data_IF_093372818275
#
_entry.id   IF_093372818275
#
_cell.length_a   1.000
_cell.length_b   1.000
_cell.length_c   1.000
_cell.angle_alpha   90.00
_cell.angle_beta   90.00
_cell.angle_gamma   90.00
#
_symmetry.space_group_name_H-M   'P 1'
#
loop_
_entity.id
_entity.type
_entity.pdbx_description
1 polymer ?
#
# COMPACT_ATOMS: atom_id res chain seq x y z
N UNK A 1 10.08 30.19 13.80
CA UNK A 1 8.81 29.48 13.58
C UNK A 1 7.25 30.47 13.79
N UNK A 2 7.76 31.29 14.68
CA UNK A 2 6.42 32.02 15.53
C UNK A 2 5.78 33.34 14.49
N UNK A 3 6.57 33.80 13.33
CA UNK A 3 6.25 34.64 12.38
C UNK A 3 5.39 34.02 11.11
N UNK A 4 5.14 32.83 10.77
CA UNK A 4 4.25 32.09 9.90
C UNK A 4 3.16 32.07 10.97
N UNK A 5 2.97 31.72 11.95
CA UNK A 5 1.70 31.29 12.39
C UNK A 5 0.61 32.16 12.39
N UNK A 6 1.10 34.09 11.93
CA UNK A 6 0.21 34.91 12.35
C UNK A 6 -0.41 35.67 11.28
N UNK A 7 0.10 34.81 10.35
CA UNK A 7 -0.40 34.92 8.83
C UNK A 7 -1.52 34.62 8.15
N UNK A 8 -2.12 33.60 8.84
CA UNK A 8 -2.92 32.22 8.41
C UNK A 8 -4.01 32.01 9.54
N UNK A 9 -5.40 32.14 9.73
CA UNK A 9 -6.15 31.57 10.88
C UNK A 9 -6.52 30.76 11.45
N UNK A 10 -5.92 29.92 9.95
CA UNK A 10 -5.84 28.48 10.08
C UNK A 10 -4.77 27.89 10.70
N UNK A 11 -3.89 28.65 11.07
CA UNK A 11 -2.59 28.05 11.88
C UNK A 11 -2.62 28.71 13.37
N UNK A 12 -3.75 28.89 13.72
CA UNK A 12 -3.43 29.11 15.09
C UNK A 12 -3.41 28.08 15.91
N UNK A 13 -3.15 26.83 15.46
CA UNK A 13 -2.74 25.19 16.72
C UNK A 13 -1.37 25.36 16.61
N UNK A 14 -0.90 26.39 15.68
CA UNK A 14 0.97 26.54 16.36
C UNK A 14 1.37 27.30 17.27
N UNK A 15 0.19 28.25 18.15
CA UNK A 15 0.73 28.76 19.50
C UNK A 15 0.28 26.93 20.27
N UNK A 16 1.80 26.82 20.78
CA UNK A 16 1.84 25.72 21.87
C UNK A 16 1.47 25.67 23.05
N UNK A 17 -0.35 25.07 22.98
CA UNK A 17 -0.75 25.14 24.02
C UNK A 17 -0.15 23.75 24.33
N UNK A 18 -0.21 23.31 25.89
CA UNK A 18 0.45 22.25 26.39
C UNK A 18 -0.85 20.93 25.73
N UNK A 19 0.02 19.79 25.16
CA UNK A 19 -0.27 19.17 24.29
C UNK A 19 -2.16 18.20 25.30
N UNK A 20 -1.40 18.25 26.58
CA UNK A 20 -2.67 18.09 27.95
C UNK A 20 -3.81 19.01 27.88
N UNK A 21 -3.53 19.68 28.05
CA UNK A 21 -4.64 21.04 28.33
C UNK A 21 -5.28 20.80 27.58
N UNK A 22 -4.80 21.20 25.97
CA UNK A 22 -5.23 21.61 24.67
C UNK A 22 -6.17 19.90 24.34
N UNK A 23 -5.89 18.97 24.61
CA UNK A 23 -6.69 17.84 25.17
C UNK A 23 -7.99 17.93 25.86
N UNK A 24 -7.96 18.27 26.90
CA UNK A 24 -9.04 18.43 27.78
C UNK A 24 -9.73 19.48 27.85
N UNK A 25 -9.58 20.58 27.21
CA UNK A 25 -10.40 21.90 27.38
C UNK A 25 -10.94 22.34 25.70
N UNK A 26 -9.89 21.61 24.69
CA UNK A 26 -10.30 21.85 23.22
C UNK A 26 -11.68 21.33 22.64
N UNK A 27 -11.60 21.85 21.43
CA UNK A 27 -12.69 21.68 20.75
C UNK A 27 -12.45 20.08 19.69
N UNK A 28 -12.87 18.96 19.49
CA UNK A 28 -12.88 17.82 18.88
C UNK A 28 -12.15 17.93 18.09
N UNK A 29 -11.45 18.66 17.13
CA UNK A 29 -9.95 18.65 15.82
C UNK A 29 -8.81 19.02 16.67
N UNK A 30 -8.67 19.57 17.84
CA UNK A 30 -7.58 20.27 18.86
C UNK A 30 -7.44 19.21 20.07
N UNK A 31 -8.25 18.33 19.82
CA UNK A 31 -8.17 17.34 21.20
C UNK A 31 -7.65 16.51 20.12
N UNK A 32 -8.28 15.62 18.77
CA UNK A 32 -7.84 15.10 17.76
C UNK A 32 -5.89 15.03 17.71
N UNK A 33 -5.73 16.28 17.27
CA UNK A 33 -4.24 16.71 17.32
C UNK A 33 -3.38 16.49 18.55
N UNK A 34 -4.09 17.27 20.01
CA UNK A 34 -3.13 16.99 20.76
C UNK A 34 -3.24 15.68 21.05
N UNK A 35 -3.57 14.72 20.77
CA UNK A 35 -3.97 13.17 21.52
C UNK A 35 -2.75 12.76 20.55
N UNK A 36 -3.02 13.09 19.08
CA UNK A 36 -1.97 12.32 18.18
C UNK A 36 -0.46 12.64 18.69
N UNK A 37 -0.50 13.99 18.90
CA UNK A 37 0.98 14.61 19.75
C UNK A 37 1.46 13.71 20.88
N UNK A 38 0.60 13.79 21.59
CA UNK A 38 0.94 12.89 23.36
C UNK A 38 1.10 11.45 22.86
N UNK A 39 0.69 10.79 21.48
CA UNK A 39 0.49 9.63 21.47
C UNK A 39 2.20 9.62 20.40
N UNK A 40 2.77 10.51 19.83
CA UNK A 40 4.29 10.68 19.32
C UNK A 40 5.19 10.30 20.02
N UNK A 41 4.99 11.06 21.37
CA UNK A 41 5.60 10.81 22.20
C UNK A 41 5.63 9.90 23.55
N UNK A 42 4.52 9.40 23.78
CA UNK A 42 4.50 8.44 25.04
C UNK A 42 2.87 8.31 24.74
N UNK A 43 2.79 6.75 23.79
CA UNK A 43 1.66 6.34 23.63
C UNK A 43 1.22 5.32 24.64
N UNK A 44 1.31 4.97 25.79
CA UNK A 44 0.88 4.77 26.73
C UNK A 44 -0.01 5.15 27.78
N UNK A 45 0.76 6.67 28.11
CA UNK A 45 0.43 8.21 28.80
C UNK A 45 -0.54 8.72 28.01
N UNK A 46 -0.56 8.49 26.54
CA UNK A 46 -2.13 8.97 25.71
C UNK A 46 -3.14 8.43 25.81
N UNK A 47 -2.99 6.43 26.01
CA UNK A 47 -3.86 6.26 26.20
C UNK A 47 -4.33 6.27 27.23
N UNK A 48 -3.75 5.88 28.46
CA UNK A 48 -4.63 6.57 30.17
C UNK A 48 -5.07 7.79 29.84
N UNK A 49 -4.93 8.61 29.38
CA UNK A 49 -5.74 10.13 29.29
C UNK A 49 -7.05 9.89 28.45
N UNK A 50 -6.91 9.07 27.40
CA UNK A 50 -8.18 8.71 26.37
C UNK A 50 -8.86 7.97 27.24
N UNK A 51 -8.27 6.75 27.99
CA UNK A 51 -9.02 5.84 28.60
C UNK A 51 -10.39 6.24 29.57
N UNK A 52 -9.02 7.66 30.72
CA UNK A 52 -10.12 8.09 31.73
C UNK A 52 -11.17 8.59 31.26
N UNK A 53 -11.48 9.49 30.59
CA UNK A 53 -12.31 10.16 29.74
C UNK A 53 -13.28 9.30 28.97
N UNK A 54 -13.03 8.72 28.31
CA UNK A 54 -13.55 7.73 27.67
C UNK A 54 -15.70 7.91 27.71
N UNK A 55 -15.81 7.17 28.90
CA UNK A 55 -17.31 7.02 29.29
C UNK A 55 -17.89 7.98 29.07
N UNK A 56 -17.39 9.42 29.39
CA UNK A 56 -17.97 10.53 28.95
C UNK A 56 -18.08 11.56 27.92
N UNK A 57 -17.50 11.21 26.96
CA UNK A 57 -17.41 11.30 25.51
C UNK A 57 -18.47 11.25 24.26
N UNK A 58 -18.88 12.14 23.63
CA UNK A 58 -19.87 11.80 22.97
C UNK A 58 -19.62 10.74 21.84
N UNK A 59 -20.94 10.37 21.16
CA UNK A 59 -20.19 9.04 19.81
C UNK A 59 -19.37 9.36 19.25
N UNK A 60 -19.29 10.77 18.51
CA UNK A 60 -18.46 10.85 17.57
C UNK A 60 -17.20 12.08 17.98
N UNK A 61 -17.09 12.22 19.09
CA UNK A 61 -15.78 12.32 19.70
C UNK A 61 -14.86 11.04 20.07
N UNK A 62 -15.85 9.93 20.53
CA UNK A 62 -15.39 8.70 20.24
C UNK A 62 -14.69 7.93 19.29
N UNK A 63 -15.61 8.20 18.19
CA UNK A 63 -15.17 7.88 17.07
C UNK A 63 -13.93 8.55 16.25
N UNK A 64 -13.99 9.41 16.50
CA UNK A 64 -12.51 10.22 16.47
C UNK A 64 -11.59 10.30 17.42
N UNK A 65 -11.32 10.13 18.19
CA UNK A 65 -10.53 9.78 18.64
C UNK A 65 -9.73 8.52 18.77
N UNK A 66 -10.39 7.58 18.78
CA UNK A 66 -9.95 6.10 18.91
C UNK A 66 -9.37 6.24 17.53
N UNK A 67 -9.73 6.30 16.24
CA UNK A 67 -9.11 6.47 15.49
C UNK A 67 -6.79 6.91 15.17
N UNK A 68 -7.02 7.69 16.47
CA UNK A 68 -5.71 8.63 16.96
C UNK A 68 -4.78 7.27 17.31
N UNK A 69 -5.50 6.51 18.00
CA UNK A 69 -4.80 4.97 18.50
C UNK A 69 -3.54 4.31 17.56
N UNK A 70 -4.34 4.80 15.80
CA UNK A 70 -3.53 4.08 14.79
C UNK A 70 -2.02 4.93 14.94
N UNK A 71 -1.52 5.77 15.42
CA UNK A 71 -0.15 6.25 16.08
C UNK A 71 0.41 5.76 16.97
N UNK A 72 1.62 5.17 16.85
CA UNK A 72 2.09 4.15 17.60
C UNK A 72 1.31 2.90 17.99
N UNK A 73 0.23 2.41 17.50
CA UNK A 73 -0.49 1.07 17.54
C UNK A 73 0.30 0.08 18.14
N UNK A 74 0.34 -0.53 19.49
CA UNK A 74 0.95 -1.18 19.87
C UNK A 74 0.15 -2.45 20.65
N UNK A 75 0.75 -3.26 21.66
CA UNK A 75 -0.40 -4.24 21.93
C UNK A 75 -0.41 -3.73 22.96
N UNK A 76 0.22 -2.92 23.89
CA UNK A 76 -0.96 -2.20 24.76
C UNK A 76 -1.80 -1.47 24.74
N UNK A 77 -2.68 -1.53 23.43
CA UNK A 77 -3.92 -0.80 23.13
C UNK A 77 -4.97 -1.80 23.35
N UNK A 78 -4.43 -2.70 22.84
CA UNK A 78 -5.55 -4.26 22.49
C UNK A 78 -6.45 -4.72 23.52
N UNK A 79 -6.06 -4.09 24.50
CA UNK A 79 -7.61 -4.03 25.66
C UNK A 79 -8.09 -3.12 25.64
N UNK A 80 -8.43 -2.10 25.38
CA UNK A 80 -9.04 -1.15 24.97
C UNK A 80 -9.56 -0.79 23.70
N UNK A 81 -8.82 -1.58 22.91
CA UNK A 81 -9.66 -1.75 21.43
C UNK A 81 -10.62 -2.65 21.78
N UNK A 82 -10.49 -4.14 22.38
CA UNK A 82 -11.48 -4.82 22.75
C UNK A 82 -12.32 -4.54 23.43
N UNK A 83 -12.61 -3.80 24.35
CA UNK A 83 -13.45 -3.12 25.40
C UNK A 83 -14.20 -1.74 24.01
N UNK A 84 -13.59 -1.11 22.93
CA UNK A 84 -14.38 0.00 21.89
C UNK A 84 -14.83 -0.90 20.92
N UNK A 85 -14.73 -2.35 20.75
CA UNK A 85 -15.45 -2.84 19.62
C UNK A 85 -16.43 -3.37 19.77
N UNK A 86 -17.23 -3.02 21.37
CA UNK A 86 -18.27 -3.48 21.75
C UNK A 86 -18.89 -2.23 21.99
N UNK A 87 -18.53 -0.62 21.59
CA UNK A 87 -19.46 0.19 21.92
C UNK A 87 -20.65 0.71 21.27
N UNK A 88 -21.48 1.22 22.06
CA UNK A 88 -23.00 1.17 21.21
C UNK A 88 -22.61 1.88 19.53
N UNK A 89 -21.90 2.69 19.83
CA UNK A 89 -21.95 3.69 17.91
C UNK A 89 -20.90 2.75 17.21
N UNK A 90 -21.61 2.56 16.00
CA UNK A 90 -21.04 1.58 14.58
C UNK A 90 -19.86 2.14 14.65
N UNK A 91 -19.36 3.67 14.44
CA UNK A 91 -18.38 3.76 13.86
C UNK A 91 -17.37 3.53 14.91
N UNK A 92 -17.47 3.46 16.30
CA UNK A 92 -16.46 3.04 17.14
C UNK A 92 -15.98 1.79 17.08
N UNK A 93 -16.95 1.31 17.14
CA UNK A 93 -16.73 -0.64 16.76
C UNK A 93 -16.04 -0.99 15.76
N UNK A 94 -16.07 -0.20 14.47
CA UNK A 94 -15.54 -0.34 13.26
C UNK A 94 -14.06 0.36 13.38
N UNK A 95 -13.87 1.39 13.99
CA UNK A 95 -11.97 1.80 14.13
C UNK A 95 -11.84 1.38 15.21
N UNK A 96 -12.59 0.84 16.13
CA UNK A 96 -11.70 -0.08 17.08
C UNK A 96 -11.03 -1.63 16.46
N UNK A 97 -12.15 -2.12 15.73
CA UNK A 97 -11.64 -3.39 14.58
C UNK A 97 -10.57 -3.46 13.74
N UNK A 98 -10.59 -2.58 13.15
CA UNK A 98 -9.85 -2.06 12.40
C UNK A 98 -8.26 -1.69 12.19
N UNK A 99 -8.39 -1.14 13.81
CA UNK A 99 -7.07 -0.80 14.29
C UNK A 99 -6.69 -2.33 15.15
N UNK A 100 -7.61 -3.33 15.88
CA UNK A 100 -6.93 -4.88 16.21
C UNK A 100 -6.65 -5.46 15.24
N UNK A 101 -7.07 -5.49 13.88
CA UNK A 101 -6.84 -6.14 12.63
C UNK A 101 -5.36 -5.98 12.32
N UNK A 102 -5.00 -4.69 12.53
CA UNK A 102 -3.32 -3.91 12.39
C UNK A 102 -2.57 -4.52 13.07
N UNK A 103 -3.00 -5.33 14.36
CA UNK A 103 -1.91 -5.75 15.58
C UNK A 103 -2.12 -7.17 15.44
N UNK A 104 -1.01 -8.26 14.63
CA UNK A 104 -0.51 -9.41 14.41
C UNK A 104 -0.72 -10.51 15.37
N UNK A 105 -0.19 -9.63 16.73
CA UNK A 105 -1.03 -10.96 17.63
C UNK A 105 -1.69 -10.72 18.26
N UNK A 106 -2.73 -9.89 17.75
CA UNK A 106 -4.35 -9.58 18.47
C UNK A 106 -5.44 -11.22 18.72
N UNK A 107 -6.03 -10.80 20.09
CA UNK A 107 -6.82 -12.09 19.93
C UNK A 107 -7.59 -12.44 18.95
N UNK A 108 -8.21 -11.21 17.99
CA UNK A 108 -9.04 -11.27 16.83
C UNK A 108 -8.08 -11.68 15.94
N UNK A 109 -6.56 -11.39 15.71
CA UNK A 109 -5.85 -12.37 14.52
C UNK A 109 -5.82 -13.71 14.81
N UNK A 110 -5.57 -14.35 16.20
CA UNK A 110 -5.57 -15.71 16.68
C UNK A 110 -6.94 -16.14 16.22
N UNK A 111 -8.08 -16.00 16.58
CA UNK A 111 -9.33 -15.87 15.70
C UNK A 111 -9.85 -16.32 14.35
N UNK A 112 -8.76 -15.32 13.61
CA UNK A 112 -8.88 -15.53 12.25
C UNK A 112 -8.22 -16.38 11.21
N UNK A 113 -6.73 -16.41 12.45
CA UNK A 113 -5.47 -17.87 11.96
C UNK A 113 -6.41 -19.24 12.08
N UNK A 114 -7.45 -19.80 13.34
CA UNK A 114 -7.75 -20.84 13.79
C UNK A 114 -9.23 -21.06 12.30
N UNK A 115 -9.74 -19.70 12.63
CA UNK A 115 -10.78 -20.16 11.14
C UNK A 115 -10.28 -20.52 9.95
N UNK A 116 -8.97 -19.70 9.25
CA UNK A 116 -8.47 -19.72 8.20
C UNK A 116 -7.60 -21.57 8.56
N UNK A 117 -7.26 -21.77 9.29
CA UNK A 117 -6.71 -23.45 9.35
C UNK A 117 -7.53 -24.34 9.18
N UNK A 118 -9.18 -24.36 9.84
CA UNK A 118 -9.68 -24.67 9.13
C UNK A 118 -10.14 -25.25 8.14
N UNK A 119 -10.19 -23.74 6.98
CA UNK A 119 -10.88 -23.55 5.79
C UNK A 119 -9.62 -24.50 4.99
N UNK A 120 -8.30 -24.83 5.22
CA UNK A 120 -7.39 -24.96 4.00
C UNK A 120 -6.72 -26.00 4.93
N UNK A 121 -6.58 -27.52 3.51
CA UNK A 121 -5.56 -28.16 3.65
C UNK A 121 -4.57 -28.64 2.81
N UNK A 122 -3.35 -28.59 2.78
CA UNK A 122 -2.53 -28.83 2.45
C UNK A 122 -2.17 -30.43 2.04
N UNK A 123 -2.21 -30.84 0.71
CA UNK A 123 -1.96 -32.26 0.33
C UNK A 123 -0.55 -32.22 -0.41
N UNK A 124 0.59 -32.74 0.46
CA UNK A 124 2.03 -33.20 -0.47
C UNK A 124 1.13 -34.26 -1.82
N UNK A 125 2.28 -33.81 -2.50
CA UNK A 125 2.05 -34.56 -3.66
C UNK A 125 3.30 -34.72 -4.72
N UNK A 126 3.84 -36.27 -5.47
CA UNK A 126 4.83 -36.32 -5.80
C UNK A 126 5.02 -35.11 -7.23
N UNK A 127 4.12 -34.25 -8.01
CA UNK A 127 4.28 -33.27 -8.75
C UNK A 127 3.64 -31.94 -7.98
N UNK A 128 3.97 -31.78 -6.91
CA UNK A 128 3.74 -30.71 -6.52
C UNK A 128 2.35 -30.99 -5.44
N UNK A 129 2.09 -29.87 -4.49
CA UNK A 129 0.73 -30.01 -3.36
C UNK A 129 -0.52 -29.60 -3.81
N UNK A 130 -1.56 -30.11 -3.58
CA UNK A 130 -2.69 -29.69 -3.86
C UNK A 130 -3.54 -28.66 -2.23
N UNK A 131 -4.12 -27.50 -2.94
CA UNK A 131 -4.35 -26.71 -1.73
C UNK A 131 -6.20 -27.13 -2.36
N UNK A 132 -6.50 -28.18 -0.71
CA UNK A 132 -7.83 -27.91 -0.41
C UNK A 132 -8.38 -27.17 0.26
N UNK A 133 -9.55 -26.30 -0.28
CA UNK A 133 -9.86 -25.29 0.36
C UNK A 133 -11.94 -25.62 0.53
N UNK A 134 -11.91 -25.64 1.64
CA UNK A 134 -13.44 -25.66 2.25
C UNK A 134 -13.87 -24.44 3.01
N UNK A 135 -14.32 -23.46 2.01
CA UNK A 135 -14.73 -21.68 2.89
C UNK A 135 -15.75 -22.16 4.52
N UNK A 136 -15.91 -21.15 4.79
CA UNK A 136 -17.14 -21.52 5.72
C UNK A 136 -18.04 -21.56 4.95
N UNK A 137 -19.29 -22.45 5.91
CA UNK A 137 -20.28 -23.10 5.48
C UNK A 137 -21.53 -21.40 5.70
N UNK A 138 -21.27 -20.68 6.50
CA UNK A 138 -21.93 -20.01 7.05
C UNK A 138 -20.96 -18.95 8.04
N UNK A 139 -21.99 -17.77 7.74
CA UNK A 139 -21.23 -16.13 8.42
C UNK A 139 -21.48 -16.65 10.24
N UNK A 140 -21.11 -16.95 11.38
CA UNK A 140 -21.76 -16.85 12.04
C UNK A 140 -21.73 -15.76 13.32
N UNK A 141 -22.33 -15.54 14.37
CA UNK A 141 -22.46 -14.72 15.28
C UNK A 141 -21.15 -14.17 15.63
N UNK A 142 -20.57 -14.78 16.01
CA UNK A 142 -19.11 -14.58 16.46
C UNK A 142 -17.99 -13.72 15.30
N UNK A 143 -18.42 -14.45 14.22
CA UNK A 143 -17.88 -13.89 12.71
C UNK A 143 -18.26 -12.57 12.50
N UNK A 144 -19.75 -12.42 12.54
CA UNK A 144 -20.48 -11.05 12.90
C UNK A 144 -19.69 -10.04 13.67
N UNK A 145 -19.39 -10.67 15.13
CA UNK A 145 -18.46 -10.08 16.02
C UNK A 145 -17.74 -9.26 15.82
N UNK A 146 -16.81 -10.66 15.06
CA UNK A 146 -15.17 -10.35 15.12
C UNK A 146 -15.11 -9.07 13.71
N UNK A 147 -16.29 -8.80 13.04
CA UNK A 147 -16.55 -7.36 11.63
C UNK A 147 -16.36 -8.02 10.59
N UNK A 148 -16.54 -9.63 10.27
CA UNK A 148 -16.88 -10.31 8.97
C UNK A 148 -18.15 -10.11 8.65
N UNK A 149 -18.56 -9.05 7.61
CA UNK A 149 -19.75 -9.11 6.96
C UNK A 149 -20.60 -10.12 6.28
N UNK A 150 -21.57 -10.79 7.07
CA UNK A 150 -22.69 -11.54 6.35
C UNK A 150 -22.82 -11.22 4.73
N UNK A 151 -23.20 -9.98 4.47
CA UNK A 151 -24.47 -9.97 3.50
C UNK A 151 -22.95 -10.10 2.21
N UNK A 152 -22.97 -10.59 1.13
CA UNK A 152 -22.28 -11.04 -0.56
C UNK A 152 -22.75 -9.39 -1.23
N UNK A 153 -21.78 -8.75 -1.70
CA UNK A 153 -22.44 -8.02 -2.88
C UNK A 153 -22.83 -8.70 -3.45
N UNK A 154 -23.60 -8.03 -4.71
CA UNK A 154 -23.95 -8.56 -6.17
C UNK A 154 -23.09 -9.32 -7.29
N UNK A 155 -23.50 -10.58 -7.19
CA UNK A 155 -22.23 -11.35 -8.13
C UNK A 155 -21.17 -11.97 -7.47
N UNK A 156 -21.17 -12.35 -6.25
CA UNK A 156 -19.70 -12.31 -5.29
C UNK A 156 -20.63 -13.68 -4.26
N UNK A 157 -20.25 -14.96 -4.72
CA UNK A 157 -20.68 -16.16 -4.03
C UNK A 157 -19.98 -15.78 -2.54
N UNK A 158 -21.28 -15.84 -1.39
CA UNK A 158 -20.85 -15.93 0.06
C UNK A 158 -19.90 -16.35 0.49
N UNK A 159 -19.74 -18.19 0.10
CA UNK A 159 -18.60 -18.70 0.80
C UNK A 159 -17.49 -18.00 0.56
N UNK A 160 -16.86 -17.34 -0.85
CA UNK A 160 -15.99 -16.91 -1.38
C UNK A 160 -15.53 -15.93 -0.44
N UNK A 161 -16.48 -14.47 -0.49
CA UNK A 161 -16.94 -13.49 0.60
C UNK A 161 -16.26 -13.66 1.47
N UNK A 162 -17.27 -14.50 2.59
CA UNK A 162 -16.48 -14.86 3.90
C UNK A 162 -15.00 -15.25 4.33
N UNK A 163 -14.66 -15.90 2.96
CA UNK A 163 -13.30 -16.52 2.95
C UNK A 163 -12.21 -15.43 3.06
N UNK A 164 -12.33 -15.20 1.91
CA UNK A 164 -11.83 -13.70 1.40
C UNK A 164 -11.39 -12.78 2.76
N UNK A 165 -12.39 -12.33 3.34
CA UNK A 165 -12.13 -11.33 4.88
C UNK A 165 -11.33 -11.67 5.86
N UNK A 166 -11.86 -13.63 6.44
CA UNK A 166 -10.90 -13.80 6.94
C UNK A 166 -9.47 -13.92 6.56
N UNK A 167 -9.42 -14.02 5.37
CA UNK A 167 -7.79 -14.12 5.11
C UNK A 167 -7.34 -12.48 4.90
N UNK A 168 -8.07 -11.84 5.13
CA UNK A 168 -7.38 -10.66 4.74
C UNK A 168 -7.20 -10.01 6.31
N UNK A 169 -7.77 -11.03 7.54
CA UNK A 169 -7.21 -10.95 8.56
C UNK A 169 -6.26 -11.52 8.82
N UNK A 170 -5.26 -12.70 7.89
CA UNK A 170 -4.40 -13.17 8.58
C UNK A 170 -2.84 -12.94 7.75
N UNK A 171 -1.99 -12.75 9.18
CA UNK A 171 -0.70 -12.52 8.60
C UNK A 171 -0.44 -13.49 8.03
N UNK A 172 0.38 -13.06 6.67
CA UNK A 172 1.13 -13.09 5.22
C UNK A 172 1.90 -14.86 6.05
N UNK A 173 3.17 -14.31 6.43
CA UNK A 173 3.85 -15.28 7.07
C UNK A 173 3.50 -16.28 8.05
N UNK A 174 1.87 -16.30 8.15
CA UNK A 174 1.38 -17.82 8.56
C UNK A 174 1.26 -19.01 7.85
N UNK A 175 1.12 -18.25 6.51
CA UNK A 175 1.14 -19.63 5.27
C UNK A 175 2.51 -19.77 4.62
N UNK A 176 2.97 -21.22 4.44
CA UNK A 176 4.04 -22.07 3.53
C UNK A 176 3.40 -21.35 2.43
N UNK A 177 5.13 -21.04 1.84
CA UNK A 177 4.80 -20.70 0.45
C UNK A 177 4.23 -21.27 -0.68
N UNK A 178 4.23 -22.77 -0.68
CA UNK A 178 3.39 -24.07 -1.18
C UNK A 178 1.63 -23.60 -1.44
N UNK A 179 1.11 -22.75 -0.18
CA UNK A 179 0.32 -22.82 -0.34
C UNK A 179 -0.19 -21.90 -1.64
N UNK A 180 0.88 -20.64 -1.76
CA UNK A 180 0.34 -19.96 -3.02
C UNK A 180 0.50 -20.51 -4.31
N UNK A 181 1.35 -21.12 -4.40
CA UNK A 181 1.63 -21.80 -5.99
C UNK A 181 0.27 -23.06 -6.32
N UNK A 182 0.20 -23.53 -4.80
CA UNK A 182 -1.23 -24.55 -4.78
C UNK A 182 -2.37 -23.66 -5.23
N UNK A 183 -2.78 -22.66 -4.11
CA UNK A 183 -4.03 -21.91 -4.49
C UNK A 183 -4.08 -21.00 -5.66
N UNK A 184 -3.87 -20.82 -6.27
CA UNK A 184 -3.51 -19.58 -7.47
C UNK A 184 -4.09 -20.81 -9.23
N UNK A 185 -3.51 -22.18 -8.39
CA UNK A 185 -4.38 -23.41 -9.19
C UNK A 185 -5.81 -23.92 -9.10
N UNK A 186 -6.26 -23.49 -7.93
CA UNK A 186 -7.40 -24.00 -7.25
C UNK A 186 -8.80 -23.28 -8.16
N UNK A 187 -9.68 -23.87 -7.91
CA UNK A 187 -11.37 -23.51 -8.21
C UNK A 187 -11.57 -22.01 -7.25
N UNK A 188 -10.73 -21.87 -6.15
CA UNK A 188 -10.73 -20.50 -5.30
C UNK A 188 -9.56 -19.56 -5.45
N UNK A 189 -9.36 -19.76 -6.40
CA UNK A 189 -7.53 -19.07 -6.71
C UNK A 189 -8.31 -17.29 -6.48
N UNK A 190 -9.49 -16.32 -7.25
CA UNK A 190 -9.93 -15.60 -7.38
C UNK A 190 -10.08 -15.23 -5.95
N UNK A 191 -10.86 -15.62 -5.21
CA UNK A 191 -10.71 -15.11 -3.37
C UNK A 191 -9.81 -15.47 -2.76
N UNK A 192 -8.44 -16.23 -2.97
CA UNK A 192 -7.69 -16.42 -2.45
C UNK A 192 -6.71 -15.10 -2.36
N UNK A 193 -6.26 -15.22 -3.73
CA UNK A 193 -5.44 -13.71 -4.36
C UNK A 193 -6.01 -12.59 -3.68
N UNK A 194 -7.44 -12.30 -4.04
CA UNK A 194 -7.81 -10.90 -3.31
C UNK A 194 -7.64 -10.96 -1.42
N UNK A 195 -7.61 -12.31 -1.22
CA UNK A 195 -7.60 -11.72 0.51
C UNK A 195 -6.70 -11.87 0.77
N UNK A 196 -5.58 -13.14 0.36
CA UNK A 196 -3.76 -12.47 0.28
C UNK A 196 -3.08 -11.08 -0.24
N UNK A 197 -3.82 -10.54 -1.13
CA UNK A 197 -3.85 -9.17 -1.41
C UNK A 197 -3.86 -8.10 -0.15
N UNK A 198 -5.28 -8.28 0.37
CA UNK A 198 -5.97 -7.15 1.27
C UNK A 198 -4.83 -7.57 2.40
N UNK A 199 -4.82 -8.84 3.03
CA UNK A 199 -3.88 -8.67 3.80
C UNK A 199 -2.36 -8.64 3.59
N UNK A 200 -1.68 -9.14 2.68
CA UNK A 200 -0.25 -8.39 1.88
C UNK A 200 -0.19 -6.65 2.86
N UNK A 201 -1.21 -6.26 1.92
CA UNK A 201 -1.27 -4.80 2.04
C UNK A 201 -1.68 -4.50 3.83
N UNK A 202 -2.52 -5.36 4.39
CA UNK A 202 -2.77 -5.07 5.82
C UNK A 202 -1.55 -5.14 7.02
N UNK A 203 -0.89 -6.36 6.19
CA UNK A 203 0.61 -6.82 7.23
C UNK A 203 1.83 -5.58 6.66
N UNK A 204 1.87 -5.04 5.43
CA UNK A 204 2.59 -4.97 4.95
C UNK A 204 4.01 -5.95 4.93
N UNK A 205 3.40 -6.65 3.93
CA UNK A 205 4.53 -8.08 3.90
C UNK A 205 5.14 -8.12 2.76
N UNK A 206 6.44 -7.59 2.80
CA UNK A 206 7.07 -7.45 1.32
C UNK A 206 7.01 -8.65 0.50
N UNK A 207 7.54 -9.78 1.57
CA UNK A 207 7.64 -10.64 0.39
C UNK A 207 6.80 -11.51 -0.07
N UNK A 208 4.92 -11.41 0.60
CA UNK A 208 3.85 -11.83 0.15
C UNK A 208 3.44 -10.66 -1.09
N UNK A 209 3.94 -8.99 -1.43
CA UNK A 209 3.56 -8.21 -1.97
C UNK A 209 4.33 -8.47 -3.59
N UNK A 210 5.89 -8.37 -3.06
CA UNK A 210 6.51 -9.07 -4.17
C UNK A 210 5.75 -10.26 -5.15
N UNK A 211 5.57 -11.72 -4.41
CA UNK A 211 5.26 -13.03 -4.87
C UNK A 211 3.67 -12.15 -5.99
N UNK A 212 2.39 -11.71 -5.21
CA UNK A 212 1.53 -11.16 -5.92
C UNK A 212 1.77 -10.68 -6.64
N UNK A 213 2.31 -9.16 -6.83
CA UNK A 213 2.86 -8.73 -7.71
C UNK A 213 3.58 -9.29 -9.35
N UNK A 214 4.52 -10.08 -9.08
CA UNK A 214 5.14 -11.15 -9.58
C UNK A 214 3.87 -12.14 -10.79
N UNK A 215 3.17 -12.50 -9.83
CA UNK A 215 2.01 -13.56 -10.56
C UNK A 215 1.21 -12.41 -11.15
N UNK A 216 0.67 -11.04 -10.98
CA UNK A 216 -0.02 -10.19 -11.18
C UNK A 216 0.20 -9.86 -13.03
N UNK A 217 1.47 -9.97 -12.68
CA UNK A 217 2.38 -9.83 -14.13
C UNK A 217 2.86 -10.75 -15.10
N UNK A 218 2.40 -11.55 -14.54
CA UNK A 218 2.74 -13.08 -15.40
C UNK A 218 1.34 -13.22 -15.82
N UNK A 219 -0.03 -13.03 -15.28
CA UNK A 219 -1.22 -13.21 -15.77
C UNK A 219 -1.40 -11.92 -16.78
N UNK A 220 -1.20 -10.86 -16.58
CA UNK A 220 -0.93 -9.63 -17.42
C UNK A 220 -0.29 -9.71 -18.37
N UNK A 221 0.67 -10.63 -18.38
CA UNK A 221 1.73 -11.16 -20.18
C UNK A 221 0.59 -11.81 -20.59
N UNK A 222 -0.40 -12.83 -20.32
CA UNK A 222 -1.06 -13.62 -20.58
C UNK A 222 -2.57 -13.23 -21.31
N UNK A 223 -3.12 -12.42 -20.37
CA UNK A 223 -4.04 -11.73 -20.80
C UNK A 223 -4.18 -10.38 -19.83
N UNK A 224 -3.71 -9.45 -20.94
CA UNK A 224 -3.91 -8.08 -20.87
C UNK A 224 -4.74 -7.34 -20.42
N UNK A 225 -6.25 -7.61 -21.15
CA UNK A 225 -7.74 -7.03 -20.99
C UNK A 225 -7.77 -7.72 -18.93
N UNK A 226 -7.33 -8.66 -18.50
CA UNK A 226 -7.68 -8.75 -17.11
C UNK A 226 -7.30 -8.01 -15.87
N UNK A 227 -8.14 -7.57 -15.30
CA UNK A 227 -8.69 -6.84 -13.90
C UNK A 227 -7.62 -6.95 -12.89
N UNK A 228 -6.93 -6.38 -12.31
CA UNK A 228 -5.95 -7.02 -11.34
C UNK A 228 -6.26 -6.36 -9.95
N UNK A 229 -7.45 -6.62 -9.04
CA UNK A 229 -7.87 -6.08 -7.85
C UNK A 229 -5.95 -5.76 -7.08
N UNK A 230 -6.34 -4.22 -6.40
CA UNK A 230 -4.84 -4.46 -5.16
C UNK A 230 -3.45 -4.57 -6.05
N UNK A 231 -3.65 -4.04 -7.33
CA UNK A 231 -2.25 -4.26 -7.55
C UNK A 231 -1.29 -2.77 -7.32
N UNK A 232 -2.22 -1.52 -7.19
CA UNK A 232 -1.75 -0.61 -6.80
C UNK A 232 -1.83 -0.41 -5.71
N UNK A 233 -2.22 -0.76 -4.70
CA UNK A 233 -2.33 -0.77 -3.14
C UNK A 233 -0.95 -1.79 -2.60
N UNK A 234 -1.24 -3.46 -3.19
CA UNK A 234 0.42 -3.63 -3.06
C UNK A 234 1.80 -3.27 -3.14
N UNK A 235 1.70 -1.94 -4.75
CA UNK A 235 2.90 -1.74 -5.05
C UNK A 235 3.23 -0.38 -3.67
N UNK A 236 1.93 -0.09 -2.97
CA UNK A 236 1.86 1.26 -2.10
C UNK A 236 2.75 0.44 -0.87
N UNK A 237 2.18 -0.64 -0.39
CA UNK A 237 2.63 -1.25 0.67
C UNK A 237 4.28 -2.01 0.62
N UNK A 238 4.88 -2.23 -0.43
CA UNK A 238 6.06 -2.56 -0.73
C UNK A 238 7.19 -1.62 -0.44
N UNK A 239 7.97 -1.92 0.72
CA UNK A 239 9.07 -0.78 0.94
C UNK A 239 10.38 -0.68 -0.50
N UNK A 240 10.12 0.55 -0.55
CA UNK A 240 11.29 1.32 -1.52
C UNK A 240 12.22 -0.01 -2.19
N UNK A 241 13.34 -0.26 -1.13
CA UNK A 241 14.23 -1.55 -1.70
C UNK A 241 13.42 -2.05 -2.47
N UNK A 242 12.71 -2.88 -2.07
CA UNK A 242 12.22 -4.64 -2.45
C UNK A 242 11.22 -3.85 -3.84
N UNK A 243 10.55 -3.18 -4.19
CA UNK A 243 9.85 -2.55 -5.15
C UNK A 243 10.38 -2.25 -6.42
N UNK A 244 12.00 -1.29 -5.73
CA UNK A 244 13.02 -1.29 -6.73
C UNK A 244 13.41 -2.89 -7.28
N UNK A 245 13.86 -3.77 -6.54
CA UNK A 245 14.34 -4.69 -7.00
C UNK A 245 13.26 -5.38 -8.20
N UNK A 246 12.16 -5.56 -7.80
CA UNK A 246 11.14 -5.90 -8.67
C UNK A 246 11.18 -5.42 -9.83
N UNK A 247 11.48 -4.29 -10.09
CA UNK A 247 11.35 -3.48 -11.27
C UNK A 247 12.49 -3.89 -11.99
N UNK A 248 13.74 -3.76 -11.61
CA UNK A 248 14.81 -4.82 -12.08
C UNK A 248 14.57 -6.12 -12.52
N UNK A 249 14.22 -6.88 -11.70
CA UNK A 249 14.30 -8.25 -11.96
C UNK A 249 13.00 -8.46 -13.47
N UNK A 250 11.77 -7.46 -13.22
CA UNK A 250 10.88 -6.99 -14.36
C UNK A 250 11.44 -7.00 -15.66
N UNK A 251 12.59 -5.79 -15.57
CA UNK A 251 13.14 -5.50 -17.00
C UNK A 251 14.15 -6.43 -17.45
N UNK A 252 14.08 -7.28 -17.24
CA UNK A 252 14.60 -8.54 -17.43
C UNK A 252 13.69 -9.62 -18.41
N UNK A 253 12.51 -10.00 -18.10
CA UNK A 253 11.78 -10.35 -17.73
C UNK A 253 10.66 -10.07 -19.08
N UNK A 254 10.10 -8.74 -19.04
CA UNK A 254 8.82 -7.86 -19.98
C UNK A 254 9.58 -6.54 -19.35
N UNK A 255 9.79 -5.91 -20.27
CA UNK A 255 10.68 -4.25 -19.99
C UNK A 255 9.57 -3.76 -20.11
N UNK A 256 8.12 -4.06 -20.86
CA UNK A 256 6.78 -3.27 -20.42
C UNK A 256 6.38 -3.26 -19.38
N UNK A 257 6.65 -4.33 -18.35
CA UNK A 257 5.64 -4.52 -17.23
C UNK A 257 6.49 -4.19 -15.96
N UNK A 258 7.95 -3.27 -16.29
CA UNK A 258 9.03 -2.95 -15.61
C UNK A 258 8.06 -1.47 -15.53
N UNK A 259 8.05 -0.95 -16.34
CA UNK A 259 7.76 0.45 -17.04
C UNK A 259 6.17 0.84 -16.26
N UNK A 260 5.59 0.00 -16.36
CA UNK A 260 4.58 0.41 -15.67
C UNK A 260 4.33 -0.20 -13.92
N UNK A 261 4.88 -1.38 -13.39
CA UNK A 261 5.59 -0.84 -12.08
C UNK A 261 6.12 0.19 -11.76
N UNK A 262 7.12 0.89 -12.50
CA UNK A 262 7.65 2.35 -12.12
C UNK A 262 6.76 3.72 -12.30
N UNK A 263 5.84 2.82 -13.42
CA UNK A 263 4.73 4.53 -13.63
C UNK A 263 3.35 3.99 -12.47
N UNK A 264 3.21 3.26 -11.46
CA UNK A 264 2.41 2.85 -10.53
C UNK A 264 2.95 3.69 -9.12
N UNK A 265 4.47 4.23 -9.13
CA UNK A 265 4.93 4.84 -8.11
C UNK A 265 4.84 6.04 -8.00
N UNK A 266 4.33 6.83 -6.84
CA UNK A 266 4.27 8.15 -6.63
C UNK A 266 5.81 9.18 -6.40
N UNK A 267 6.47 8.53 -5.53
CA UNK A 267 7.55 8.49 -5.39
C UNK A 267 8.55 9.28 -6.40
N UNK A 268 9.95 9.49 -5.92
CA UNK A 268 10.91 9.37 -6.93
C UNK A 268 11.48 8.48 -6.97
N UNK A 269 12.06 7.92 -8.06
CA UNK A 269 12.72 6.70 -8.33
C UNK A 269 14.65 6.91 -8.07
N UNK A 270 14.95 5.69 -7.56
CA UNK A 270 16.27 6.01 -7.30
C UNK A 270 17.48 6.44 -8.66
N UNK A 271 18.67 6.64 -8.27
CA UNK A 271 19.42 6.91 -9.88
C UNK A 271 19.60 5.40 -10.37
N UNK A 272 19.62 4.66 -9.15
CA UNK A 272 20.26 3.19 -9.86
C UNK A 272 18.80 2.63 -11.27
N UNK A 273 17.26 2.92 -11.19
CA UNK A 273 16.52 2.45 -11.56
C UNK A 273 16.00 3.68 -12.40
N UNK A 274 16.46 5.09 -12.33
CA UNK A 274 16.67 5.29 -13.26
C UNK A 274 17.36 5.05 -14.17
N UNK A 275 18.52 5.37 -14.38
CA UNK A 275 19.89 4.52 -14.92
C UNK A 275 18.90 3.52 -15.56
N UNK A 276 18.66 2.35 -15.38
CA UNK A 276 18.47 0.81 -15.66
C UNK A 276 16.68 1.18 -16.72
N UNK A 277 15.93 2.14 -16.36
CA UNK A 277 15.18 2.65 -17.23
C UNK A 277 15.28 3.39 -18.83
N UNK A 278 16.19 4.06 -18.27
CA UNK A 278 17.19 4.84 -19.16
C UNK A 278 17.80 4.10 -20.33
N UNK A 279 18.67 3.16 -20.13
CA UNK A 279 19.16 1.79 -20.98
C UNK A 279 18.09 1.15 -21.94
N UNK A 280 17.07 0.92 -20.59
CA UNK A 280 16.07 0.12 -21.54
C UNK A 280 15.79 0.76 -22.84
N UNK A 281 15.26 1.98 -22.80
CA UNK A 281 14.59 3.86 -23.48
C UNK A 281 15.60 3.27 -24.82
N UNK A 282 16.80 3.31 -24.37
CA UNK A 282 18.08 3.35 -25.62
C UNK A 282 17.95 2.16 -26.19
N UNK A 283 17.83 0.94 -26.05
CA UNK A 283 17.18 -0.45 -26.73
C UNK A 283 15.90 -0.24 -27.50
N UNK A 284 15.27 0.10 -26.51
CA UNK A 284 13.66 0.61 -27.07
C UNK A 284 13.72 1.16 -28.72
N UNK A 285 14.35 2.32 -28.49
CA UNK A 285 15.08 3.03 -29.88
C UNK A 285 15.51 2.02 -30.88
N UNK A 286 16.23 0.99 -30.50
CA UNK A 286 16.89 0.05 -31.49
C UNK A 286 15.60 -0.24 -32.14
N UNK A 287 14.82 -1.18 -31.89
CA UNK A 287 13.60 -2.01 -32.29
C UNK A 287 12.81 -1.56 -33.62
N UNK A 288 13.04 -2.46 -34.32
CA UNK A 288 11.86 -1.47 -35.56
C UNK A 288 10.20 -1.83 -35.55
N UNK A 289 9.64 -1.63 -33.97
CA UNK A 289 8.55 -1.19 -33.77
C UNK A 289 8.09 -0.05 -32.98
N UNK A 290 7.26 0.89 -33.87
CA UNK A 290 7.25 2.35 -33.94
C UNK A 290 6.29 2.35 -32.45
N UNK A 291 4.99 1.73 -32.20
CA UNK A 291 4.48 1.54 -31.02
C UNK A 291 4.99 0.99 -29.93
N UNK A 292 5.79 0.03 -29.84
CA UNK A 292 6.87 -0.05 -28.56
C UNK A 292 7.29 0.89 -28.37
N UNK A 293 8.01 1.92 -29.07
CA UNK A 293 9.23 3.49 -29.12
C UNK A 293 8.49 4.29 -28.83
N UNK A 294 7.07 4.41 -29.33
CA UNK A 294 6.20 5.37 -28.67
C UNK A 294 5.47 4.94 -26.91
N UNK A 295 5.41 3.95 -27.06
CA UNK A 295 5.11 3.58 -25.59
C UNK A 295 6.17 4.06 -24.45
N UNK A 296 7.23 3.46 -24.65
CA UNK A 296 8.42 3.76 -24.03
C UNK A 296 8.64 5.28 -23.89
N UNK A 297 8.95 6.11 -24.90
CA UNK A 297 9.44 7.36 -24.92
C UNK A 297 7.97 8.64 -24.34
N UNK A 298 7.11 7.88 -24.61
CA UNK A 298 5.86 8.77 -24.24
C UNK A 298 5.72 8.24 -22.87
N UNK A 299 5.92 7.07 -21.89
CA UNK A 299 5.97 6.69 -21.15
C UNK A 299 7.09 7.72 -20.21
N UNK A 300 8.27 7.56 -19.78
CA UNK A 300 9.54 8.39 -19.93
C UNK A 300 9.50 9.97 -19.87
N UNK A 301 9.37 10.45 -20.91
CA UNK A 301 9.12 11.98 -20.89
C UNK A 301 7.70 12.31 -20.78
N UNK A 302 6.82 12.06 -20.57
CA UNK A 302 5.16 12.39 -20.45
C UNK A 302 4.77 12.26 -18.89
N UNK A 303 5.06 11.34 -18.53
CA UNK A 303 4.21 10.40 -17.53
C UNK A 303 5.50 10.23 -15.95
N UNK A 304 6.94 9.94 -16.38
CA UNK A 304 7.82 9.79 -15.60
C UNK A 304 8.45 11.16 -15.26
N UNK A 305 8.65 12.39 -15.87
CA UNK A 305 9.20 13.52 -15.61
C UNK A 305 9.78 13.87 -14.41
N UNK A 306 8.67 13.91 -13.51
CA UNK A 306 9.08 14.08 -11.88
C UNK A 306 9.21 13.28 -11.39
N UNK A 307 9.26 12.45 -11.83
CA UNK A 307 9.97 10.88 -10.77
C UNK A 307 11.04 10.23 -10.78
N UNK A 308 11.67 10.53 -12.16
CA UNK A 308 12.96 10.20 -12.84
C UNK A 308 13.93 10.72 -12.12
N UNK A 309 15.17 10.10 -11.85
CA UNK A 309 16.48 11.15 -11.11
C UNK A 309 17.03 11.86 -11.71
N UNK A 310 17.55 12.93 -11.81
CA UNK A 310 18.73 14.34 -12.45
C UNK A 310 19.84 13.61 -12.45
N UNK A 311 20.15 12.42 -12.09
CA UNK A 311 21.67 11.76 -12.29
C UNK A 311 21.35 11.37 -13.64
N UNK A 312 20.22 11.45 -14.36
CA UNK A 312 20.27 10.25 -15.66
C UNK A 312 20.30 11.86 -17.02
N UNK A 313 20.31 12.53 -16.37
CA UNK A 313 20.62 14.07 -17.81
C UNK A 313 22.02 13.68 -18.49
N UNK A 314 22.76 13.51 -18.40
CA UNK A 314 23.83 12.87 -19.47
C UNK A 314 23.36 12.23 -20.52
N UNK A 315 22.70 10.87 -19.97
CA UNK A 315 22.42 9.96 -20.33
C UNK A 315 20.99 10.61 -21.97
N UNK A 316 20.16 11.10 -21.29
CA UNK A 316 18.67 11.93 -21.81
C UNK A 316 20.05 12.51 -22.94
N UNK A 317 20.30 13.79 -23.36
CA UNK A 317 20.87 14.92 -23.70
C UNK A 317 21.75 13.85 -24.59
N UNK A 318 22.88 12.85 -24.51
CA UNK A 318 23.03 12.13 -25.18
C UNK A 318 22.54 11.27 -26.53
N UNK A 319 21.36 10.83 -25.38
CA UNK A 319 20.74 10.12 -26.76
C UNK A 319 19.31 11.12 -27.95
N UNK A 320 19.22 12.20 -26.96
CA UNK A 320 18.21 13.19 -27.83
C UNK A 320 19.34 13.63 -29.03
N UNK A 321 20.89 13.97 -29.05
CA UNK A 321 21.53 13.54 -29.83
C UNK A 321 21.65 12.84 -31.08
N UNK A 322 21.57 11.82 -30.24
CA UNK A 322 21.67 9.93 -31.50
C UNK A 322 20.30 10.46 -32.01
N UNK A 323 19.28 10.67 -31.70
CA UNK A 323 18.14 10.60 -31.57
C UNK A 323 18.06 11.38 -33.18
N UNK A 324 18.25 12.74 -32.52
CA UNK A 324 18.14 13.75 -33.69
C UNK A 324 19.04 13.32 -35.31
N UNK A 325 20.05 12.91 -35.12
CA UNK A 325 21.40 12.73 -36.20
C UNK A 325 20.79 11.51 -36.96
N UNK A 326 20.01 10.76 -35.85
CA UNK A 326 18.99 9.75 -36.83
C UNK A 326 18.22 10.19 -37.28
N UNK A 327 17.76 11.16 -37.90
CA UNK A 327 16.74 12.09 -38.25
C UNK A 327 15.02 11.30 -37.46
N UNK A 328 15.34 10.83 -35.99
CA UNK A 328 14.18 10.46 -35.17
C UNK A 328 13.88 12.05 -34.60
N UNK A 329 13.03 12.77 -34.93
CA UNK A 329 12.91 14.51 -34.89
C UNK A 329 11.88 13.94 -33.19
N UNK A 330 11.04 13.26 -33.57
CA UNK A 330 10.15 13.48 -32.62
C UNK A 330 10.56 12.66 -30.68
N UNK A 331 11.30 11.21 -31.43
CA UNK A 331 12.12 11.58 -30.17
C UNK A 331 13.20 12.14 -29.97
N UNK A 332 13.85 12.72 -30.56
CA UNK A 332 14.97 13.81 -30.58
C UNK A 332 14.09 14.89 -29.10
N UNK A 333 13.22 15.46 -29.83
CA UNK A 333 12.01 16.35 -28.98
C UNK A 333 11.45 16.02 -27.73
N UNK A 334 11.13 15.27 -27.85
CA UNK A 334 10.90 14.47 -26.63
C UNK A 334 11.76 14.09 -25.28
N UNK A 335 12.94 14.17 -25.95
CA UNK A 335 13.90 13.43 -25.17
C UNK A 335 14.51 15.49 -24.59
N UNK A 336 14.66 15.92 -25.56
CA UNK A 336 15.16 17.28 -25.48
C UNK A 336 14.29 18.01 -23.56
N UNK A 337 12.63 18.14 -24.36
CA UNK A 337 12.10 18.70 -22.78
C UNK A 337 12.16 17.45 -21.53
N UNK A 338 12.55 16.69 -21.80
CA UNK A 338 12.77 16.06 -20.60
C UNK A 338 14.53 16.22 -19.94
N UNK A 339 15.00 16.14 -20.55
CA UNK A 339 16.47 16.85 -20.11
C UNK A 339 16.47 18.24 -19.74
N UNK A 340 15.58 19.41 -20.28
CA UNK A 340 15.17 20.57 -19.49
C UNK A 340 14.46 20.82 -18.11
N UNK A 341 13.90 19.37 -18.32
CA UNK A 341 12.56 19.44 -17.00
C UNK A 341 13.96 19.11 -15.77
N UNK A 342 15.21 17.82 -16.45
CA UNK A 342 15.98 17.26 -15.39
C UNK A 342 16.96 18.19 -15.17
N UNK A 343 17.07 19.25 -15.86
CA UNK A 343 18.27 20.31 -15.45
C UNK A 343 17.34 21.28 -14.42
N UNK A 344 16.23 21.57 -14.61
CA UNK A 344 15.33 22.71 -13.75
C UNK A 344 15.56 22.00 -13.00
N UNK A 345 15.01 20.66 -12.44
CA UNK A 345 14.98 19.87 -11.11
C UNK A 345 16.24 19.32 -9.91
N UNK A 346 17.62 19.58 -10.84
CA UNK A 346 18.54 19.37 -10.69
C UNK A 346 19.25 20.80 -9.83
N UNK A 347 19.31 22.05 -10.40
CA UNK A 347 19.44 23.13 -10.06
C UNK A 347 18.16 23.40 -8.75
N UNK A 348 17.03 23.02 -8.54
CA UNK A 348 16.39 23.50 -7.56
C UNK A 348 17.02 22.76 -6.08
N UNK A 349 17.15 21.48 -6.25
CA UNK A 349 17.77 20.51 -5.52
C UNK A 349 19.11 20.96 -4.80
N UNK A 350 20.24 21.80 -5.40
CA UNK A 350 21.29 22.45 -4.95
C UNK A 350 20.92 23.34 -4.32
N UNK A 351 19.87 24.28 -4.73
CA UNK A 351 19.68 25.29 -4.07
C UNK A 351 18.31 25.42 -2.58
N UNK A 352 17.72 24.00 -2.23
CA UNK A 352 17.23 23.56 -1.25
C UNK A 352 18.28 23.25 0.03
N UNK A 353 19.28 22.44 -0.91
CA UNK A 353 20.18 22.27 -0.02
C UNK A 353 21.82 23.03 0.69
N UNK A 354 21.59 24.22 -0.06
CA UNK A 354 22.61 25.01 0.12
C UNK A 354 21.84 26.36 1.33
#
# INVERSE_FOLDING_TARGET
MSWLAHQNEEWAFADIADPLEAFHSGVRAARVAALAELRSHDPAAALATLAEGWQKEGGDDRAALISVLAVGLGPADEGFLTMASNDGRKEVRAGARDLLARLPESALIARMIQRADACFRFRRGVLGGKLEVNPPAECDAGMVADGIEPKAPKGVGERAYWMRQVLALVPPSHWPPDYFNAGVKSDWAEALLIGWSEAAVRFQDAKWCALLIEHFMDVRNRQPQRQLPSLQELIRAMPRPAIEAAIVDQLRRSPAHALDLALRRTERLSPHISAALMGQLERALTVRDATYQQQWIYTMTGYMKTRLDPSILPQVVALADRSAQAANEWASQALQRLAATLEYRAAMAREILS
#
